data_IF_102570735391
#
_entry.id   IF_102570735391
#
_cell.length_a   1.000
_cell.length_b   1.000
_cell.length_c   1.000
_cell.angle_alpha   90.00
_cell.angle_beta   90.00
_cell.angle_gamma   90.00
#
_symmetry.space_group_name_H-M   'P 1'
#
loop_
_entity.id
_entity.type
_entity.pdbx_description
1 polymer ?
#
# COMPACT_ATOMS: atom_id res chain seq x y z
N UNK A 1 -18.62 -12.97 9.22
CA UNK A 1 -19.29 -12.63 8.09
C UNK A 1 -18.68 -13.37 6.97
N UNK A 2 -19.67 -13.31 6.14
CA UNK A 2 -19.12 -13.76 4.84
C UNK A 2 -19.35 -13.21 3.44
N UNK A 3 -18.56 -13.21 2.59
CA UNK A 3 -18.46 -12.06 1.60
C UNK A 3 -18.51 -13.16 0.01
N UNK A 4 -19.96 -12.96 -0.70
CA UNK A 4 -19.86 -14.00 -1.69
C UNK A 4 -19.03 -13.18 -2.94
N UNK A 5 -18.33 -14.21 -3.87
CA UNK A 5 -17.59 -14.01 -4.84
C UNK A 5 -17.77 -14.65 -6.31
N UNK A 6 -18.18 -13.98 -7.72
CA UNK A 6 -18.45 -14.65 -8.26
C UNK A 6 -17.32 -16.01 -8.68
N UNK A 7 -17.84 -17.38 -9.05
CA UNK A 7 -17.06 -18.08 -9.73
C UNK A 7 -15.95 -17.61 -11.02
N UNK A 8 -16.40 -16.94 -11.34
CA UNK A 8 -15.18 -16.47 -12.71
C UNK A 8 -13.82 -16.10 -11.50
N UNK A 9 -14.17 -15.09 -10.94
CA UNK A 9 -13.37 -13.98 -10.06
C UNK A 9 -12.33 -15.31 -9.34
N UNK A 10 -13.05 -16.35 -8.57
CA UNK A 10 -12.21 -17.38 -8.10
C UNK A 10 -11.33 -18.13 -9.02
N UNK A 11 -11.92 -18.51 -10.17
CA UNK A 11 -10.72 -19.35 -10.80
C UNK A 11 -9.64 -18.29 -11.21
N UNK A 12 -9.82 -17.04 -11.39
CA UNK A 12 -8.94 -16.64 -12.03
C UNK A 12 -7.65 -16.34 -11.51
N UNK A 13 -7.99 -16.28 -9.74
CA UNK A 13 -7.57 -15.79 -8.54
C UNK A 13 -6.68 -17.42 -8.15
N UNK A 14 -7.11 -18.20 -8.03
CA UNK A 14 -6.70 -19.80 -8.47
C UNK A 14 -5.32 -19.92 -9.57
N UNK A 15 -6.08 -19.86 -10.75
CA UNK A 15 -4.65 -19.89 -11.85
C UNK A 15 -4.00 -19.15 -11.24
N UNK A 16 -4.28 -17.26 -10.86
CA UNK A 16 -2.32 -16.57 -10.27
C UNK A 16 -2.03 -17.38 -9.03
N UNK A 17 -2.45 -17.91 -8.12
CA UNK A 17 -2.03 -18.61 -7.24
C UNK A 17 -1.16 -19.65 -7.43
N UNK A 18 -1.58 -20.46 -8.22
CA UNK A 18 -0.50 -21.51 -9.24
C UNK A 18 0.59 -20.93 -9.72
N UNK A 19 0.66 -19.71 -10.51
CA UNK A 19 1.52 -19.57 -11.17
C UNK A 19 2.60 -18.36 -10.21
N UNK A 20 1.79 -18.32 -9.15
CA UNK A 20 2.92 -17.54 -8.17
C UNK A 20 2.28 -18.01 -6.78
N UNK A 21 3.77 -18.79 -6.27
CA UNK A 21 4.13 -19.62 -5.01
C UNK A 21 3.99 -18.60 -3.59
N UNK A 22 3.33 -17.31 -3.85
CA UNK A 22 3.70 -16.59 -2.96
C UNK A 22 2.48 -16.89 -1.68
N UNK A 23 0.79 -17.80 -2.48
CA UNK A 23 -0.17 -17.67 -1.44
C UNK A 23 -0.56 -18.91 -1.43
N UNK A 24 -0.89 -19.25 0.19
CA UNK A 24 -1.36 -20.47 -0.10
C UNK A 24 -2.52 -21.21 -0.33
N UNK A 25 -3.94 -19.78 -0.41
CA UNK A 25 -5.19 -20.21 -0.37
C UNK A 25 -5.49 -19.09 -0.58
N UNK A 26 -6.93 -18.83 -1.69
CA UNK A 26 -7.57 -18.14 -2.45
C UNK A 26 -7.82 -17.30 -1.27
N UNK A 27 -8.09 -16.86 0.30
CA UNK A 27 -8.78 -16.25 1.15
C UNK A 27 -7.75 -15.55 1.46
N UNK A 28 -6.23 -15.64 1.79
CA UNK A 28 -5.14 -15.77 2.02
C UNK A 28 -5.07 -14.37 1.10
N UNK A 29 -4.95 -14.67 -0.19
CA UNK A 29 -4.89 -13.35 -1.90
C UNK A 29 -5.94 -12.43 -1.29
N UNK A 30 -7.09 -12.74 -1.22
CA UNK A 30 -8.22 -12.12 -1.08
C UNK A 30 -7.77 -11.08 0.30
N UNK A 31 -7.74 -11.35 1.46
CA UNK A 31 -7.01 -10.59 2.23
C UNK A 31 -6.43 -9.68 2.20
N UNK A 32 -5.21 -10.18 1.66
CA UNK A 32 -3.97 -9.54 1.01
C UNK A 32 -4.48 -8.01 0.24
N UNK A 33 -5.22 -8.30 -0.54
CA UNK A 33 -5.83 -7.60 -1.90
C UNK A 33 -6.71 -6.38 -0.73
N UNK A 34 -7.84 -7.03 -0.01
CA UNK A 34 -8.71 -5.87 0.69
C UNK A 34 -7.68 -5.09 1.50
N UNK A 35 -6.56 -5.42 2.33
CA UNK A 35 -5.99 -4.98 3.09
C UNK A 35 -5.13 -3.75 2.40
N UNK A 36 -4.69 -4.06 1.41
CA UNK A 36 -3.92 -3.50 0.24
C UNK A 36 -4.93 -2.24 0.11
N UNK A 37 -5.90 -2.52 -0.58
CA UNK A 37 -7.09 -1.18 -1.27
C UNK A 37 -6.96 -0.88 0.21
N UNK A 38 -7.66 -1.00 1.34
CA UNK A 38 -7.96 -0.27 2.68
C UNK A 38 -6.87 0.52 2.80
N UNK A 39 -5.87 0.13 3.10
CA UNK A 39 -5.00 1.02 3.49
C UNK A 39 -4.18 2.00 2.30
N UNK A 40 -4.53 1.48 1.04
CA UNK A 40 -4.50 2.59 0.25
C UNK A 40 -5.34 3.79 0.17
N UNK A 41 -6.71 3.37 0.77
CA UNK A 41 -7.54 4.62 0.59
C UNK A 41 -7.93 5.33 2.13
N UNK A 42 -7.08 4.65 3.01
CA UNK A 42 -7.07 5.03 3.96
C UNK A 42 -6.05 5.88 4.29
N UNK A 43 -4.91 5.45 3.79
CA UNK A 43 -3.41 6.44 3.36
C UNK A 43 -3.78 7.79 2.27
N UNK A 44 -4.66 7.40 1.67
CA UNK A 44 -5.66 8.91 0.65
C UNK A 44 -5.99 9.49 1.53
N UNK A 45 -6.81 9.43 2.44
CA UNK A 45 -7.50 10.19 3.34
C UNK A 45 -6.64 10.57 4.46
N UNK A 46 -5.02 10.22 4.83
CA UNK A 46 -4.40 10.68 5.23
C UNK A 46 -3.25 11.33 4.37
N UNK A 47 -3.39 11.28 3.38
CA UNK A 47 -2.67 12.19 2.73
C UNK A 47 -3.19 13.39 2.17
N UNK A 48 -4.32 13.97 2.40
CA UNK A 48 -5.45 14.96 2.76
C UNK A 48 -4.93 15.86 4.32
N UNK A 49 -3.80 15.12 4.91
CA UNK A 49 -2.88 15.75 5.72
C UNK A 49 -1.47 15.74 5.25
N UNK A 50 -0.99 17.52 4.69
CA UNK A 50 0.07 17.06 4.31
C UNK A 50 1.82 16.29 5.07
N UNK A 51 2.00 14.98 4.16
CA UNK A 51 2.87 13.71 4.77
C UNK A 51 3.91 14.80 4.98
N UNK A 52 4.60 16.20 4.60
CA UNK A 52 5.59 17.14 4.86
C UNK A 52 4.46 18.52 5.51
N UNK A 53 5.08 18.35 7.10
CA UNK A 53 4.53 20.47 7.18
C UNK A 53 5.89 20.96 6.67
N UNK A 54 5.82 22.03 6.50
CA UNK A 54 6.76 22.90 6.43
C UNK A 54 8.16 22.83 7.23
N UNK A 55 8.39 22.52 8.63
CA UNK A 55 8.85 22.35 9.47
C UNK A 55 9.44 21.23 9.02
N UNK A 56 8.98 19.91 8.31
CA UNK A 56 10.01 18.65 8.03
C UNK A 56 10.87 19.18 6.97
N UNK A 57 10.32 20.05 5.51
CA UNK A 57 11.22 20.31 4.81
C UNK A 57 12.29 21.14 5.39
N UNK A 58 12.16 22.30 6.27
CA UNK A 58 13.37 22.63 6.88
C UNK A 58 14.29 22.13 7.69
N UNK A 59 14.06 21.37 8.38
CA UNK A 59 14.95 20.23 9.03
C UNK A 59 15.45 19.49 7.58
N UNK A 60 15.08 18.91 6.63
CA UNK A 60 15.81 18.34 5.87
C UNK A 60 17.09 19.09 5.16
N UNK A 61 16.12 20.27 4.77
CA UNK A 61 17.38 21.47 3.75
C UNK A 61 18.47 22.21 5.26
N UNK A 62 18.01 22.66 6.49
CA UNK A 62 18.98 22.59 7.07
C UNK A 62 20.73 21.62 7.30
N UNK A 63 19.39 20.05 7.44
CA UNK A 63 20.51 19.32 7.39
C UNK A 63 21.66 18.79 5.90
N UNK A 64 21.03 19.13 4.75
CA UNK A 64 21.55 19.41 3.22
C UNK A 64 22.65 20.34 3.40
N UNK A 65 22.43 22.10 4.08
CA UNK A 65 23.06 22.84 3.97
C UNK A 65 24.39 22.80 5.36
N UNK A 66 24.24 21.65 6.23
CA UNK A 66 25.55 21.33 6.80
C UNK A 66 26.50 20.37 6.30
N UNK A 67 25.77 19.91 5.07
CA UNK A 67 26.85 18.14 4.73
C UNK A 67 27.24 19.02 3.34
N UNK A 68 26.70 20.77 3.14
CA UNK A 68 27.56 21.04 2.02
C UNK A 68 26.80 20.67 0.32
N UNK A 69 25.39 20.25 0.58
CA UNK A 69 25.06 19.91 -0.75
C UNK A 69 23.85 21.15 -1.55
N UNK A 70 23.82 22.09 -0.31
CA UNK A 70 23.35 23.26 -0.61
C UNK A 70 23.80 24.91 -0.54
N UNK A 71 24.58 25.59 -1.15
CA UNK A 71 24.82 26.99 -0.37
C UNK A 71 23.70 28.31 -0.14
#
# INVERSE_FOLDING_TARGET
MKIEIKDEFIKKIENRIKQTDEFKSVEEYVNYIIEQVVSKLENKKEESKPVFSKEDEEKVKDKLRGLGYLD
#
